data_IF_177423157737
#
_entry.id   IF_177423157737
#
_cell.length_a   1.000
_cell.length_b   1.000
_cell.length_c   1.000
_cell.angle_alpha   90.00
_cell.angle_beta   90.00
_cell.angle_gamma   90.00
#
_symmetry.space_group_name_H-M   'P 1'
#
loop_
_entity.id
_entity.type
_entity.pdbx_description
1 polymer ?
#
# COMPACT_ATOMS: atom_id res chain seq x y z
N UNK A 1 -1.08 9.49 0.99
CA UNK A 1 -2.46 9.61 0.54
C UNK A 1 -2.56 11.18 0.77
N UNK A 2 -2.51 11.89 1.72
CA UNK A 2 -2.89 13.52 1.96
C UNK A 2 -2.28 14.17 0.74
N UNK A 3 -0.52 13.86 1.30
CA UNK A 3 0.39 14.93 0.58
C UNK A 3 0.30 14.90 -1.47
N UNK A 4 -0.18 13.39 -2.07
CA UNK A 4 -0.44 13.02 -3.15
C UNK A 4 -1.67 13.68 -3.36
N UNK A 5 -2.95 14.19 -2.58
CA UNK A 5 -3.95 14.73 -3.37
C UNK A 5 -4.01 16.04 -3.08
N UNK A 6 -3.34 16.81 -2.19
CA UNK A 6 -2.85 17.95 -1.55
C UNK A 6 -1.56 19.37 -2.60
N UNK A 7 -1.06 18.24 -2.48
CA UNK A 7 0.80 18.67 -2.99
C UNK A 7 1.27 19.09 -1.70
N UNK A 8 1.20 19.38 -0.33
CA UNK A 8 1.52 19.53 0.72
C UNK A 8 2.25 18.45 1.49
N UNK A 9 3.62 18.82 1.60
CA UNK A 9 4.80 18.07 2.15
C UNK A 9 4.58 18.20 3.51
N UNK A 10 3.85 17.44 4.27
CA UNK A 10 3.44 17.51 5.87
C UNK A 10 4.94 17.33 6.85
N UNK A 11 5.39 16.73 6.11
CA UNK A 11 6.51 16.30 7.27
C UNK A 11 7.27 17.66 7.21
N UNK A 12 8.14 18.26 5.50
CA UNK A 12 8.55 19.71 5.53
C UNK A 12 8.44 20.58 6.22
N UNK A 13 6.31 20.46 6.38
CA UNK A 13 6.03 21.56 7.30
C UNK A 13 6.21 21.87 9.06
N UNK A 14 6.36 19.91 9.27
CA UNK A 14 6.55 19.95 10.47
C UNK A 14 7.78 20.32 11.02
N UNK A 15 8.73 19.99 10.14
CA UNK A 15 10.19 20.58 10.24
C UNK A 15 10.39 21.97 10.88
N UNK A 16 9.62 22.52 9.59
CA UNK A 16 9.67 23.99 9.23
C UNK A 16 9.14 24.99 11.15
N UNK A 17 7.61 23.99 11.27
CA UNK A 17 7.05 24.61 12.44
C UNK A 17 8.11 24.11 13.68
N UNK A 18 8.75 23.45 13.65
CA UNK A 18 10.00 22.89 14.52
C UNK A 18 11.44 23.80 14.62
N UNK A 19 11.47 24.32 13.33
CA UNK A 19 12.19 25.66 13.71
C UNK A 19 11.94 26.51 13.93
N UNK A 20 10.69 27.10 14.03
CA UNK A 20 10.15 28.39 14.66
C UNK A 20 9.50 28.67 13.38
N UNK A 21 9.22 28.36 12.36
CA UNK A 21 8.34 29.27 11.26
C UNK A 21 7.07 28.91 11.52
N UNK A 22 6.39 30.15 10.98
CA UNK A 22 5.37 30.09 11.04
C UNK A 22 4.95 28.89 9.71
N UNK A 23 3.36 28.23 9.43
CA UNK A 23 2.84 27.53 9.11
C UNK A 23 3.23 28.13 7.21
N UNK A 24 3.52 27.69 6.11
CA UNK A 24 3.16 28.62 5.21
C UNK A 24 2.18 28.50 4.27
N UNK A 25 1.31 27.80 4.81
CA UNK A 25 -0.03 27.65 4.16
C UNK A 25 -1.15 28.14 4.77
N UNK A 26 -2.84 28.25 4.38
CA UNK A 26 -3.69 28.24 5.17
C UNK A 26 -4.50 27.15 4.67
N UNK A 27 -5.32 27.13 5.60
CA UNK A 27 -6.72 26.38 4.95
C UNK A 27 -7.38 26.25 3.73
N UNK A 28 -7.54 27.94 3.48
CA UNK A 28 -7.84 27.93 1.48
C UNK A 28 -6.94 27.70 0.60
N UNK A 29 -5.45 28.03 1.13
CA UNK A 29 -4.97 27.37 -0.02
C UNK A 29 -4.86 25.59 -0.23
N UNK A 30 -5.29 24.73 0.69
CA UNK A 30 -5.80 23.52 0.63
C UNK A 30 -6.53 23.07 -0.48
N UNK A 31 -6.22 22.58 -1.80
CA UNK A 31 -7.32 21.94 -2.66
C UNK A 31 -7.01 20.20 -2.94
N UNK A 32 -7.64 19.67 -2.90
CA UNK A 32 -8.36 18.38 -3.22
C UNK A 32 -8.19 18.05 -4.87
N UNK A 33 -7.00 17.10 -5.64
CA UNK A 33 -6.89 17.09 -7.03
C UNK A 33 -6.61 15.23 -6.97
N UNK A 34 -7.93 15.27 -7.40
CA UNK A 34 -7.67 13.58 -8.21
C UNK A 34 -8.09 12.76 -6.15
N UNK A 35 -7.68 11.36 -6.83
CA UNK A 35 -7.65 10.19 -5.94
C UNK A 35 -6.51 9.40 -5.48
N UNK A 36 -6.40 9.21 -4.53
CA UNK A 36 -4.54 8.58 -4.00
C UNK A 36 -5.20 7.33 -3.30
N UNK A 37 -4.50 5.84 -3.34
CA UNK A 37 -4.46 4.56 -3.25
C UNK A 37 -3.31 4.90 -2.05
N UNK A 38 -3.52 4.23 -0.71
CA UNK A 38 -1.83 3.82 -0.55
C UNK A 38 -1.99 2.18 -0.23
N UNK A 39 -1.38 1.45 -0.48
CA UNK A 39 -1.11 -0.28 -0.32
C UNK A 39 0.19 0.11 0.71
N UNK A 40 -0.23 -0.66 2.38
CA UNK A 40 1.12 -0.97 2.85
C UNK A 40 1.54 -2.66 2.91
N UNK A 41 2.53 -2.19 2.15
CA UNK A 41 3.16 -3.80 1.88
C UNK A 41 4.30 -4.68 2.61
N UNK A 42 3.47 -5.49 3.72
CA UNK A 42 4.28 -5.95 5.02
C UNK A 42 4.66 -7.68 4.56
N UNK A 43 5.80 -7.63 5.27
CA UNK A 43 6.54 -9.51 5.24
C UNK A 43 5.32 -10.27 6.44
N UNK A 44 3.31 -10.35 5.56
CA UNK A 44 3.16 -11.35 6.30
C UNK A 44 2.36 -12.33 5.22
N UNK A 45 2.08 -13.33 5.23
CA UNK A 45 1.56 -14.60 4.88
C UNK A 45 -0.25 -14.33 5.24
N UNK A 46 -0.88 -13.64 4.22
CA UNK A 46 -2.19 -13.28 4.11
C UNK A 46 -3.17 -14.93 4.01
N UNK A 47 -2.33 -16.09 3.85
CA UNK A 47 -2.88 -17.44 3.43
C UNK A 47 -2.67 -18.04 5.04
N UNK A 48 -1.91 -17.55 5.92
CA UNK A 48 -2.27 -17.81 7.42
C UNK A 48 -2.24 -17.08 8.83
N UNK A 49 -3.00 -16.17 8.36
CA UNK A 49 -3.63 -15.39 9.11
C UNK A 49 -2.72 -14.07 9.56
N UNK A 50 -2.33 -13.48 8.32
CA UNK A 50 -0.96 -12.40 8.20
C UNK A 50 0.17 -12.98 9.39
N UNK A 51 0.09 -14.11 9.64
CA UNK A 51 1.46 -14.22 10.53
C UNK A 51 2.80 -13.69 9.87
N UNK A 52 3.34 -12.56 10.84
CA UNK A 52 4.46 -11.85 10.33
C UNK A 52 5.99 -13.28 9.32
N UNK A 53 6.24 -13.07 8.93
CA UNK A 53 7.09 -13.68 7.47
C UNK A 53 8.66 -13.23 7.85
N UNK A 54 9.97 -13.06 8.51
CA UNK A 54 10.67 -12.68 8.55
C UNK A 54 11.62 -13.37 7.78
N UNK A 55 12.80 -12.80 7.10
CA UNK A 55 13.34 -13.42 6.09
C UNK A 55 14.20 -12.34 5.14
N UNK A 56 15.02 -13.26 4.71
CA UNK A 56 15.72 -12.45 3.16
C UNK A 56 14.88 -12.02 1.94
N UNK A 57 15.25 -10.68 1.12
CA UNK A 57 14.08 -10.86 0.14
C UNK A 57 15.33 -11.18 -0.63
N UNK A 58 14.81 -11.95 -1.62
CA UNK A 58 15.60 -12.38 -2.74
C UNK A 58 16.10 -11.52 -3.86
N UNK A 59 14.77 -11.51 -4.31
CA UNK A 59 14.51 -10.72 -5.80
C UNK A 59 13.59 -9.52 -4.75
N UNK A 60 13.78 -8.30 -5.12
CA UNK A 60 12.97 -6.82 -5.23
C UNK A 60 12.73 -6.02 -6.38
N UNK A 61 11.54 -5.76 -7.12
CA UNK A 61 11.74 -5.10 -8.01
C UNK A 61 9.83 -4.19 -8.01
N UNK A 62 10.20 -3.02 -7.52
CA UNK A 62 9.04 -2.15 -7.09
C UNK A 62 8.27 -1.19 -8.34
N UNK A 63 6.83 -1.54 -8.81
CA UNK A 63 6.60 -0.96 -9.99
C UNK A 63 7.01 0.66 -9.68
N UNK A 64 6.71 1.20 -11.36
CA UNK A 64 7.00 2.80 -11.50
C UNK A 64 6.04 3.17 -12.07
N UNK A 65 6.60 4.45 -13.08
CA UNK A 65 5.20 5.06 -13.84
C UNK A 65 4.39 6.15 -13.49
N UNK A 66 4.31 6.60 -14.18
CA UNK A 66 3.66 7.94 -14.07
C UNK A 66 2.28 7.74 -12.78
N UNK A 67 2.31 8.31 -11.76
CA UNK A 67 1.02 8.42 -10.51
C UNK A 67 1.60 7.50 -9.78
N UNK A 68 2.71 6.40 -9.92
CA UNK A 68 3.35 5.56 -9.15
C UNK A 68 4.15 5.94 -8.34
N UNK A 69 4.05 5.88 -6.48
CA UNK A 69 5.38 6.22 -5.82
C UNK A 69 5.21 4.78 -4.71
N UNK A 70 6.89 4.81 -4.40
CA UNK A 70 7.00 3.89 -3.56
C UNK A 70 7.56 4.08 -2.45
N UNK A 71 7.41 4.54 -1.24
CA UNK A 71 8.19 4.66 -0.16
C UNK A 71 8.42 3.60 0.57
N UNK A 72 10.13 3.08 0.51
CA UNK A 72 10.89 1.48 0.75
C UNK A 72 11.71 1.66 1.11
N UNK A 73 12.44 1.12 2.14
CA UNK A 73 13.84 1.10 2.98
C UNK A 73 14.38 -0.43 2.47
N UNK A 74 13.58 -0.93 1.72
CA UNK A 74 14.23 -2.38 1.32
C UNK A 74 15.24 -2.59 0.11
N UNK A 75 15.80 -3.48 -0.68
CA UNK A 75 16.90 -3.80 -1.45
C UNK A 75 16.71 -5.48 -1.85
N UNK A 76 17.01 -5.80 -2.94
CA UNK A 76 17.63 -6.94 -2.97
C UNK A 76 18.69 -7.48 -2.15
N UNK A 77 18.37 -8.47 -1.24
CA UNK A 77 19.13 -9.24 -0.26
C UNK A 77 19.07 -8.54 1.03
N UNK A 78 17.99 -7.57 1.25
CA UNK A 78 17.72 -6.91 2.60
C UNK A 78 17.46 -8.03 3.83
N UNK A 79 17.72 -7.87 4.23
CA UNK A 79 16.97 -8.77 5.69
C UNK A 79 15.68 -8.42 6.80
N UNK A 80 14.70 -8.41 6.40
CA UNK A 80 13.41 -8.26 7.15
C UNK A 80 13.48 -9.01 8.59
N UNK A 81 13.66 -7.79 10.08
CA UNK A 81 14.28 -8.53 11.28
C UNK A 81 13.09 -9.09 11.96
N UNK A 82 12.81 -10.02 13.03
CA UNK A 82 11.56 -10.46 13.54
C UNK A 82 11.39 -9.69 14.92
N UNK A 83 12.03 -8.96 14.99
CA UNK A 83 11.88 -8.03 16.21
C UNK A 83 11.06 -6.66 15.98
N UNK A 84 11.03 -6.25 14.77
CA UNK A 84 10.52 -5.05 14.25
C UNK A 84 9.40 -5.07 12.96
N UNK A 85 8.89 -4.33 12.82
CA UNK A 85 7.38 -3.54 11.88
C UNK A 85 7.41 -5.02 10.97
N UNK A 86 6.45 -5.75 10.65
CA UNK A 86 6.63 -6.45 9.16
C UNK A 86 6.71 -5.45 8.36
N UNK A 87 6.29 -4.35 7.92
CA UNK A 87 6.09 -3.02 6.91
C UNK A 87 7.15 -3.10 5.46
N UNK A 88 7.46 -3.83 4.38
CA UNK A 88 8.38 -3.97 3.45
C UNK A 88 8.54 -2.08 2.76
N UNK A 89 6.90 -1.90 2.57
CA UNK A 89 7.07 -0.17 2.20
C UNK A 89 5.95 0.12 2.02
N UNK A 90 5.31 1.25 1.31
CA UNK A 90 4.21 1.97 0.84
C UNK A 90 3.80 2.51 -0.25
N UNK A 91 3.11 1.17 -1.05
CA UNK A 91 3.01 1.53 -2.72
C UNK A 91 1.62 2.87 -2.43
N UNK A 92 1.98 3.82 -3.19
CA UNK A 92 0.85 5.13 -3.16
C UNK A 92 1.09 5.37 -4.99
N UNK A 93 -0.64 5.19 -5.06
CA UNK A 93 -1.26 5.61 -6.33
C UNK A 93 -2.30 6.83 -6.88
N UNK A 94 -1.63 7.60 -7.72
CA UNK A 94 -2.28 8.77 -7.70
C UNK A 94 -3.27 8.86 -9.25
N UNK A 95 -4.50 9.13 -9.47
CA UNK A 95 -5.77 9.20 -10.70
C UNK A 95 -6.17 10.84 -10.48
N UNK A 96 -6.63 10.92 -11.43
CA UNK A 96 -7.51 12.29 -11.45
C UNK A 96 -8.80 11.86 -10.98
N UNK A 97 -9.13 10.83 -10.96
CA UNK A 97 -10.61 10.05 -10.85
C UNK A 97 -10.44 8.71 -9.55
N UNK A 98 -10.86 8.39 -9.06
CA UNK A 98 -11.24 6.91 -7.95
C UNK A 98 -10.91 5.91 -9.12
N UNK A 99 -11.23 5.60 -10.09
CA UNK A 99 -11.50 4.51 -11.16
C UNK A 99 -10.03 4.51 -11.56
N UNK A 100 -9.21 5.61 -12.33
CA UNK A 100 -8.09 5.48 -12.37
C UNK A 100 -7.02 5.18 -11.45
N UNK A 101 -7.69 5.70 -10.19
CA UNK A 101 -6.52 5.12 -9.46
C UNK A 101 -6.23 3.89 -8.74
N UNK A 102 -7.90 3.38 -9.28
CA UNK A 102 -7.73 1.62 -9.07
C UNK A 102 -7.17 1.37 -9.74
N UNK A 103 -7.21 1.48 -11.07
CA UNK A 103 -6.49 1.26 -12.69
C UNK A 103 -5.16 1.33 -12.30
N UNK A 104 -4.22 2.04 -11.82
CA UNK A 104 -3.49 2.30 -11.67
C UNK A 104 -2.44 1.56 -10.25
N UNK A 105 -3.38 1.30 -9.34
CA UNK A 105 -2.67 0.38 -8.28
C UNK A 105 -2.90 -1.14 -8.63
N UNK A 106 -4.22 -1.33 -9.30
CA UNK A 106 -4.13 -2.70 -9.95
C UNK A 106 -2.75 -3.28 -10.86
N UNK A 107 -2.57 -2.62 -11.44
CA UNK A 107 -1.43 -2.60 -12.79
C UNK A 107 0.06 -2.66 -11.62
N UNK A 108 -0.29 -1.44 -10.97
CA UNK A 108 1.47 -1.42 -9.65
C UNK A 108 1.97 -2.79 -8.80
N UNK A 109 0.57 -3.20 -7.97
CA UNK A 109 0.69 -4.12 -7.90
C UNK A 109 0.73 -5.59 -8.44
N UNK A 110 0.59 -5.68 -9.96
CA UNK A 110 0.79 -6.95 -10.37
C UNK A 110 2.17 -6.66 -10.62
N UNK A 111 2.70 -5.81 -11.08
CA UNK A 111 3.88 -5.29 -11.28
C UNK A 111 5.36 -5.15 -9.86
N UNK A 112 4.59 -5.83 -8.48
CA UNK A 112 5.54 -5.54 -7.53
C UNK A 112 6.19 -7.44 -7.29
N UNK A 113 7.30 -7.68 -7.40
CA UNK A 113 7.79 -8.56 -7.10
C UNK A 113 8.76 -8.55 -6.43
N UNK A 114 8.51 -9.08 -5.02
CA UNK A 114 9.16 -9.49 -3.78
C UNK A 114 9.45 -10.80 -3.43
N UNK A 115 10.60 -11.48 -4.03
CA UNK A 115 10.63 -13.04 -3.55
C UNK A 115 11.37 -13.30 -2.31
N UNK A 116 11.55 -14.33 -1.87
CA UNK A 116 12.38 -14.60 -0.15
C UNK A 116 11.60 -14.84 0.87
N UNK A 117 10.12 -13.58 0.91
CA UNK A 117 9.50 -13.58 2.04
C UNK A 117 8.06 -13.50 1.29
N UNK A 118 6.71 -14.12 1.93
CA UNK A 118 5.41 -14.11 1.66
C UNK A 118 5.32 -12.23 1.96
N UNK A 119 4.19 -11.88 1.12
CA UNK A 119 3.47 -10.49 1.47
C UNK A 119 2.23 -10.35 1.15
N UNK A 120 2.30 -8.93 1.86
CA UNK A 120 0.45 -8.78 1.68
C UNK A 120 0.21 -8.88 0.34
N UNK A 121 0.63 -8.30 -0.84
CA UNK A 121 -0.14 -8.34 -1.96
C UNK A 121 -0.46 -9.19 -2.38
N UNK A 122 -0.72 -9.88 -2.39
CA UNK A 122 -1.84 -11.08 -3.00
C UNK A 122 -3.15 -10.73 -2.40
N UNK A 123 -3.31 -10.46 -1.11
CA UNK A 123 -4.42 -9.84 -0.51
C UNK A 123 -5.00 -8.43 -1.23
N UNK A 124 -4.03 -7.75 -1.44
CA UNK A 124 -4.02 -6.00 -1.80
C UNK A 124 -5.23 -6.10 -3.31
N UNK A 125 -4.39 -6.78 -3.90
CA UNK A 125 -5.16 -7.32 -5.33
C UNK A 125 -6.21 -7.82 -5.30
N UNK A 126 -6.79 -8.75 -4.58
CA UNK A 126 -7.66 -8.66 -3.82
C UNK A 126 -9.05 -8.16 -3.37
N UNK A 127 -8.27 -7.39 -2.67
CA UNK A 127 -9.42 -6.21 -2.20
C UNK A 127 -9.85 -5.24 -2.91
N UNK A 128 -8.81 -4.78 -3.45
CA UNK A 128 -9.15 -3.93 -5.00
C UNK A 128 -9.80 -3.78 -5.76
N UNK A 129 -9.95 -5.61 -6.15
CA UNK A 129 -11.32 -5.94 -7.16
C UNK A 129 -12.61 -6.18 -6.88
N UNK A 130 -12.64 -5.83 -5.07
CA UNK A 130 -13.88 -6.10 -4.46
C UNK A 130 -14.97 -5.13 -5.30
N UNK A 131 -16.38 -5.62 -4.74
CA UNK A 131 -17.28 -4.32 -5.36
C UNK A 131 -17.27 -3.40 -4.42
N UNK A 132 -16.99 -3.62 -3.15
CA UNK A 132 -17.11 -2.83 -1.57
C UNK A 132 -16.14 -1.99 -2.14
N UNK A 133 -14.38 -1.56 -2.38
CA UNK A 133 -13.78 -1.47 -2.80
C UNK A 133 -13.93 -0.39 -3.81
N UNK A 134 -14.50 -1.16 -4.69
CA UNK A 134 -14.37 0.01 -5.70
C UNK A 134 -15.44 1.14 -5.56
N UNK A 135 -16.52 0.52 -5.22
CA UNK A 135 -17.61 1.67 -5.06
C UNK A 135 -17.50 2.52 -3.50
N UNK A 136 -16.52 2.33 -3.14
CA UNK A 136 -16.13 2.78 -1.93
C UNK A 136 -17.23 2.88 -0.70
N UNK A 137 -17.45 1.90 -0.96
CA UNK A 137 -18.88 1.17 -0.05
C UNK A 137 -17.79 0.38 1.39
N UNK A 138 -16.88 0.74 2.09
CA UNK A 138 -16.06 -0.08 3.43
C UNK A 138 -16.14 0.86 5.06
N UNK A 139 -16.16 0.25 5.94
CA UNK A 139 -15.03 1.11 6.89
C UNK A 139 -14.10 0.06 7.32
N UNK A 140 -14.09 0.62 9.19
CA UNK A 140 -12.50 -0.30 9.07
C UNK A 140 -12.56 -1.45 9.29
N UNK A 141 -14.24 -1.81 9.67
CA UNK A 141 -14.26 -3.41 9.40
C UNK A 141 -14.51 -4.50 8.81
N UNK A 142 -14.22 -3.54 7.02
CA UNK A 142 -14.35 -4.41 5.94
C UNK A 142 -13.31 -5.48 5.55
N UNK A 143 -12.00 -5.49 6.51
CA UNK A 143 -11.02 -5.93 6.29
C UNK A 143 -11.68 -7.85 6.97
N UNK A 144 -11.96 -7.39 8.54
CA UNK A 144 -12.82 -8.59 9.22
C UNK A 144 -13.67 -8.91 7.92
N UNK A 145 -14.55 -8.52 7.79
CA UNK A 145 -15.38 -9.40 7.24
C UNK A 145 -14.99 -10.18 5.68
N UNK A 146 -14.36 -9.61 5.52
CA UNK A 146 -13.64 -10.38 3.84
C UNK A 146 -13.22 -11.45 4.65
N UNK A 147 -12.25 -11.57 5.81
CA UNK A 147 -11.42 -12.94 5.96
C UNK A 147 -12.23 -13.41 6.53
N UNK A 148 -13.53 -13.17 7.89
CA UNK A 148 -14.43 -14.07 7.85
C UNK A 148 -15.42 -14.81 7.26
N UNK A 149 -15.83 -13.99 5.66
CA UNK A 149 -16.33 -14.57 4.84
C UNK A 149 -15.50 -15.67 4.31
N UNK A 150 -14.34 -15.56 4.12
CA UNK A 150 -13.63 -17.01 4.04
C UNK A 150 -13.24 -16.46 2.68
N UNK A 151 -13.77 -15.20 1.55
CA UNK A 151 -14.18 -15.23 0.45
C UNK A 151 -12.70 -15.16 -0.54
N UNK A 152 -11.59 -14.62 0.17
CA UNK A 152 -10.16 -14.96 -0.08
C UNK A 152 -9.64 -15.91 -0.18
N UNK A 153 -9.65 -16.82 0.45
CA UNK A 153 -9.26 -18.88 0.59
C UNK A 153 -9.87 -19.55 -0.24
N UNK A 154 -10.82 -19.00 -0.85
CA UNK A 154 -11.48 -19.90 -2.08
C UNK A 154 -10.70 -19.48 -3.22
N UNK A 155 -10.11 -18.40 -3.83
CA UNK A 155 -10.07 -18.40 -4.95
C UNK A 155 -8.26 -18.87 -5.26
N UNK A 156 -7.61 -18.82 -4.13
CA UNK A 156 -5.72 -19.13 -4.17
C UNK A 156 -5.18 -20.35 -4.15
N UNK A 157 -6.07 -21.10 -3.87
CA UNK A 157 -5.58 -22.73 -3.66
C UNK A 157 -4.70 -22.93 -5.03
N UNK A 158 -4.76 -22.24 -5.83
CA UNK A 158 -4.41 -22.87 -7.63
C UNK A 158 -3.10 -21.98 -7.91
N UNK A 159 -2.82 -20.96 -6.86
CA UNK A 159 -1.38 -20.45 -7.66
C UNK A 159 -0.28 -20.11 -5.98
N UNK A 160 -0.59 -20.93 -5.45
CA UNK A 160 0.70 -21.70 -4.99
C UNK A 160 1.94 -22.00 -5.44
N UNK A 161 2.85 -22.18 -6.01
CA UNK A 161 4.19 -22.47 -6.80
C UNK A 161 4.65 -23.28 -4.94
N UNK A 162 4.77 -24.34 -4.93
CA UNK A 162 5.60 -25.22 -3.58
C UNK A 162 7.03 -24.55 -3.59
#
# INVERSE_FOLDING_TARGET
VTEMITGVDIIKEQIRIAAGEKLSLTQKNVEFRGHAIECRINAENPYNNFSPCPGRIEFYNPPGGPGVRVDSHAYNGYRIPPHYDSMIGKLIVHGDTRAEAIAKCRRALSEYFIEGVKTTIPFEQFIIDTREFIEGHYDTGFIERLIKGGHFNKQDKKQDPA
#
